data_IF_031601561388
#
_entry.id   IF_031601561388
#
_cell.length_a   1.000
_cell.length_b   1.000
_cell.length_c   1.000
_cell.angle_alpha   90.00
_cell.angle_beta   90.00
_cell.angle_gamma   90.00
#
_symmetry.space_group_name_H-M   'P 1'
#
loop_
_entity.id
_entity.type
_entity.pdbx_description
1 polymer ?
#
# COMPACT_ATOMS: atom_id res chain seq x y z
N UNK A 1 8.75 -58.01 39.80
CA UNK A 1 7.65 -57.31 38.80
C UNK A 1 7.60 -55.95 38.33
N UNK A 2 7.83 -55.56 37.26
CA UNK A 2 8.16 -54.53 36.14
C UNK A 2 6.77 -53.61 36.66
N UNK A 3 7.25 -52.29 37.21
CA UNK A 3 6.55 -51.27 36.62
C UNK A 3 7.72 -49.60 36.11
N UNK A 4 7.38 -49.48 34.81
CA UNK A 4 8.32 -48.09 34.55
C UNK A 4 7.58 -47.09 34.39
N UNK A 5 8.19 -45.94 34.10
CA UNK A 5 8.05 -44.70 33.37
C UNK A 5 7.49 -43.28 34.67
N UNK A 6 7.90 -42.15 34.39
CA UNK A 6 8.62 -41.41 33.38
C UNK A 6 8.85 -40.00 34.12
N UNK A 7 9.98 -39.62 33.38
CA UNK A 7 10.52 -37.90 33.71
C UNK A 7 10.39 -37.13 32.47
N UNK A 8 9.61 -35.96 33.27
CA UNK A 8 9.52 -35.34 31.92
C UNK A 8 10.09 -33.87 32.79
N UNK A 9 11.46 -33.67 32.43
CA UNK A 9 11.78 -32.17 32.85
C UNK A 9 11.65 -31.05 32.07
N UNK A 10 10.80 -30.21 32.25
CA UNK A 10 10.29 -28.93 31.65
C UNK A 10 11.52 -27.63 31.70
N UNK A 11 12.50 -27.97 30.62
CA UNK A 11 13.25 -26.92 30.22
C UNK A 11 12.29 -25.47 29.74
N UNK A 12 12.53 -24.54 30.43
CA UNK A 12 12.33 -23.24 30.17
C UNK A 12 13.56 -22.12 30.77
N UNK A 13 14.64 -22.34 29.46
CA UNK A 13 15.87 -20.78 29.75
C UNK A 13 15.04 -19.41 30.17
N UNK A 14 15.51 -19.09 31.30
CA UNK A 14 15.83 -17.22 31.48
C UNK A 14 16.66 -17.04 29.93
N UNK A 15 16.25 -15.74 29.75
CA UNK A 15 17.15 -14.87 29.20
C UNK A 15 16.30 -13.24 29.56
N UNK A 16 16.50 -12.74 30.60
CA UNK A 16 16.76 -11.27 29.83
C UNK A 16 16.01 -10.57 29.93
N UNK A 17 15.32 -9.49 30.49
CA UNK A 17 14.79 -7.80 30.73
C UNK A 17 15.58 -7.01 29.94
N UNK A 18 14.99 -6.70 28.57
CA UNK A 18 15.38 -5.66 28.42
C UNK A 18 15.03 -4.78 28.41
N UNK A 19 15.08 -3.67 29.20
CA UNK A 19 14.51 -2.33 29.64
C UNK A 19 14.69 -1.60 28.24
N UNK A 20 13.47 -1.60 27.89
CA UNK A 20 13.56 -0.52 26.50
C UNK A 20 12.68 0.55 27.12
N UNK A 21 13.74 1.65 27.11
CA UNK A 21 13.64 3.21 26.70
C UNK A 21 12.36 3.82 26.62
N UNK A 22 11.66 4.18 27.06
CA UNK A 22 9.91 4.43 26.90
C UNK A 22 9.72 5.28 25.86
N UNK A 23 11.09 6.19 25.24
CA UNK A 23 11.25 6.59 24.26
C UNK A 23 11.15 5.47 22.76
N UNK A 24 11.04 4.51 23.19
CA UNK A 24 11.06 3.59 21.84
C UNK A 24 9.82 2.74 21.41
N UNK A 25 9.34 2.86 22.80
CA UNK A 25 7.77 2.58 22.78
C UNK A 25 6.88 3.23 22.02
N UNK A 26 6.75 4.61 22.05
CA UNK A 26 5.94 5.53 20.84
C UNK A 26 6.70 5.38 19.56
N UNK A 27 8.08 4.59 19.21
CA UNK A 27 8.34 4.82 17.81
C UNK A 27 7.86 3.19 17.16
N UNK A 28 7.05 1.88 18.09
CA UNK A 28 6.87 0.98 17.90
C UNK A 28 5.20 1.31 18.13
N UNK A 29 4.70 2.59 17.59
CA UNK A 29 2.94 2.63 16.94
C UNK A 29 2.75 1.80 16.33
N UNK A 30 2.49 0.00 16.49
CA UNK A 30 1.70 -0.70 16.30
C UNK A 30 0.58 0.00 16.06
N UNK A 31 0.73 0.45 14.54
CA UNK A 31 -0.43 1.22 13.70
C UNK A 31 -1.61 -0.46 13.75
N UNK A 32 -2.85 -0.39 14.24
CA UNK A 32 -3.68 -1.51 13.84
C UNK A 32 -3.45 -1.69 12.47
N UNK A 33 -3.47 -2.81 11.97
CA UNK A 33 -2.57 -2.91 9.87
C UNK A 33 -4.41 -2.45 9.39
N UNK A 34 -3.94 -1.37 8.74
CA UNK A 34 -5.19 -0.52 8.04
C UNK A 34 -5.73 -1.71 7.12
N UNK A 35 -6.51 -1.28 7.07
CA UNK A 35 -7.77 -2.70 6.36
C UNK A 35 -6.79 -2.92 5.07
N UNK A 36 -6.48 -4.23 4.69
CA UNK A 36 -5.70 -4.68 3.44
C UNK A 36 -7.06 -4.83 2.81
N UNK A 37 -7.36 -4.11 1.38
CA UNK A 37 -8.17 -4.63 0.56
C UNK A 37 -7.36 -5.78 -0.40
N UNK A 38 -8.50 -6.54 -1.44
CA UNK A 38 -7.77 -7.58 -2.40
C UNK A 38 -7.26 -7.02 -3.25
N UNK A 39 -5.89 -7.45 -3.94
CA UNK A 39 -5.07 -6.51 -4.92
C UNK A 39 -6.20 -6.42 -6.03
N UNK A 40 -5.57 -5.15 -6.87
CA UNK A 40 -5.27 -3.90 -7.79
C UNK A 40 -4.73 -4.19 -8.74
N UNK A 41 -4.56 -3.53 -9.89
CA UNK A 41 -3.72 -3.01 -10.62
C UNK A 41 -3.37 -1.70 -10.60
N UNK A 42 -1.85 -1.36 -10.72
CA UNK A 42 -1.71 0.51 -10.53
C UNK A 42 -1.00 0.65 -12.29
N UNK A 43 -0.79 1.61 -12.97
CA UNK A 43 -0.22 1.81 -14.01
C UNK A 43 -0.30 3.77 -13.93
N UNK A 44 0.52 4.11 -14.80
CA UNK A 44 0.73 5.53 -15.01
C UNK A 44 0.02 5.92 -16.93
N UNK A 45 -0.55 6.88 -16.26
CA UNK A 45 -0.53 7.51 -18.39
C UNK A 45 0.14 8.90 -18.29
N UNK A 46 0.49 9.27 -19.46
CA UNK A 46 0.93 10.70 -19.86
C UNK A 46 0.69 11.91 -19.58
N UNK A 47 -0.82 11.64 -19.94
CA UNK A 47 -1.47 12.21 -19.69
C UNK A 47 -2.82 12.04 -18.87
N UNK A 48 -2.57 12.15 -17.48
CA UNK A 48 -3.45 11.32 -16.08
C UNK A 48 -5.07 11.45 -16.93
N UNK A 49 -5.70 10.48 -16.62
CA UNK A 49 -6.78 10.34 -17.92
C UNK A 49 -8.03 11.64 -17.73
N UNK A 50 -8.52 11.87 -18.86
CA UNK A 50 -9.38 12.68 -19.05
C UNK A 50 -10.81 11.87 -18.04
N UNK A 51 -10.82 12.94 -16.73
CA UNK A 51 -11.63 12.39 -15.61
C UNK A 51 -12.72 13.16 -14.78
N UNK A 52 -13.64 12.52 -14.56
CA UNK A 52 -14.74 12.99 -13.71
C UNK A 52 -14.39 13.38 -12.24
N UNK A 53 -13.69 14.61 -12.40
CA UNK A 53 -13.02 15.12 -11.05
C UNK A 53 -13.54 14.96 -9.86
N UNK A 54 -12.69 14.23 -8.72
CA UNK A 54 -13.37 14.66 -7.78
C UNK A 54 -13.96 16.27 -7.11
N UNK A 55 -14.98 16.11 -6.43
CA UNK A 55 -15.55 17.12 -6.51
C UNK A 55 -14.61 17.96 -5.21
N UNK A 56 -14.57 19.47 -5.21
CA UNK A 56 -13.74 20.47 -4.34
C UNK A 56 -12.59 19.87 -4.40
N UNK A 57 -12.00 19.56 -4.89
CA UNK A 57 -10.49 19.24 -4.92
C UNK A 57 -9.78 19.63 -6.39
N UNK A 58 -8.61 21.41 -5.81
CA UNK A 58 -8.13 21.97 -7.60
C UNK A 58 -6.47 21.43 -7.76
N UNK A 59 -6.69 21.52 -9.05
CA UNK A 59 -5.73 20.87 -9.83
C UNK A 59 -3.97 21.07 -8.77
N UNK A 60 -4.09 22.29 -8.49
CA UNK A 60 -2.88 22.97 -7.54
C UNK A 60 -2.92 22.23 -6.20
N UNK A 61 -3.83 21.63 -5.86
CA UNK A 61 -3.61 20.93 -4.64
C UNK A 61 -3.26 19.39 -4.79
N UNK A 62 -3.00 18.83 -5.84
CA UNK A 62 -2.96 17.23 -6.14
C UNK A 62 -1.68 16.62 -5.02
N UNK A 63 -0.74 17.74 -4.98
CA UNK A 63 0.58 17.41 -4.29
C UNK A 63 1.22 17.04 -5.83
N UNK A 64 2.46 15.42 -4.85
CA UNK A 64 2.70 15.23 -5.48
C UNK A 64 2.52 13.23 -5.82
N UNK A 65 2.10 13.28 -4.67
CA UNK A 65 1.66 11.41 -5.08
C UNK A 65 -0.10 11.39 -4.78
N UNK A 66 -0.52 11.38 -6.00
CA UNK A 66 -2.22 11.35 -6.05
C UNK A 66 -2.23 9.71 -6.92
N UNK A 67 -3.76 10.16 -7.00
CA UNK A 67 -4.05 8.70 -8.04
C UNK A 67 -5.73 9.29 -8.11
N UNK A 68 -6.04 8.19 -9.24
CA UNK A 68 -7.04 8.57 -10.28
C UNK A 68 -7.52 6.91 -9.43
N UNK A 69 -9.14 6.27 -9.19
CA UNK A 69 -9.73 5.16 -8.92
C UNK A 69 -11.34 4.88 -9.81
N UNK A 70 -11.31 3.95 -9.54
CA UNK A 70 -12.52 3.42 -10.38
C UNK A 70 -13.53 4.25 -9.45
N UNK A 71 -14.27 4.61 -9.98
CA UNK A 71 -15.81 6.00 -9.86
C UNK A 71 -16.83 5.44 -8.56
N UNK A 72 -16.90 3.99 -8.59
CA UNK A 72 -17.62 3.71 -7.23
C UNK A 72 -17.28 3.51 -6.24
N UNK A 73 -15.78 3.53 -5.83
CA UNK A 73 -15.09 3.71 -5.18
C UNK A 73 -14.63 5.27 -5.16
N UNK A 74 -13.96 5.89 -5.96
CA UNK A 74 -14.19 6.89 -5.48
C UNK A 74 -15.39 7.98 -4.77
N UNK A 75 -16.90 7.44 -5.41
CA UNK A 75 -17.48 8.05 -4.26
C UNK A 75 -17.28 8.33 -3.20
N UNK A 76 -16.58 7.62 -2.30
CA UNK A 76 -16.19 7.52 -0.90
C UNK A 76 -15.31 7.55 -0.38
N UNK A 77 -13.97 8.41 -1.03
CA UNK A 77 -12.61 8.24 -1.50
C UNK A 77 -12.09 9.16 -1.92
N UNK A 78 -12.39 9.91 -2.52
CA UNK A 78 -12.50 11.51 -3.10
C UNK A 78 -11.93 12.31 -1.77
N UNK A 79 -10.84 12.96 -2.28
CA UNK A 79 -10.34 13.64 -0.82
C UNK A 79 -9.16 12.95 -0.25
N UNK A 80 -9.63 11.94 0.14
CA UNK A 80 -9.22 10.84 0.85
C UNK A 80 -7.18 10.56 0.83
N UNK A 81 -6.84 10.48 1.65
CA UNK A 81 -5.08 9.46 1.41
C UNK A 81 -5.36 7.89 1.84
N UNK A 82 -5.03 7.50 1.04
CA UNK A 82 -4.83 5.96 0.78
C UNK A 82 -3.35 5.68 0.97
N UNK A 83 -3.15 4.20 1.41
CA UNK A 83 -1.93 3.55 1.11
C UNK A 83 -1.34 2.52 0.20
N UNK A 84 -0.56 2.66 -0.39
CA UNK A 84 -0.10 1.46 -1.96
C UNK A 84 1.19 1.00 -1.65
N UNK A 85 0.89 -0.04 -1.49
CA UNK A 85 1.83 -1.01 -2.01
C UNK A 85 1.95 -1.70 -2.74
N UNK A 86 3.49 -1.70 -3.77
CA UNK A 86 3.84 -2.82 -4.60
C UNK A 86 3.94 -4.15 -3.72
N UNK A 87 3.25 -5.17 -4.93
CA UNK A 87 2.94 -6.66 -4.76
C UNK A 87 4.00 -7.36 -5.50
N UNK A 88 3.98 -6.77 -6.54
CA UNK A 88 4.74 -7.87 -7.56
C UNK A 88 6.47 -7.37 -7.44
N UNK A 89 6.99 -8.83 -6.96
CA UNK A 89 8.60 -8.82 -6.77
C UNK A 89 9.40 -8.62 -7.76
N UNK A 90 9.06 -8.61 -8.85
CA UNK A 90 10.33 -7.98 -9.68
C UNK A 90 10.10 -6.77 -10.24
N UNK A 91 9.01 -5.91 -9.78
CA UNK A 91 8.81 -4.65 -10.33
C UNK A 91 8.97 -3.53 -9.36
N UNK A 92 8.79 -4.06 -7.84
CA UNK A 92 8.77 -3.61 -6.67
C UNK A 92 10.28 -2.61 -6.60
N UNK A 93 10.67 -1.67 -5.73
CA UNK A 93 11.52 -1.32 -5.42
C UNK A 93 11.73 -1.74 -3.91
N UNK A 94 10.69 -1.87 -3.38
CA UNK A 94 10.99 -2.82 -1.82
C UNK A 94 9.26 -3.19 -1.87
N UNK A 95 9.44 -4.30 -1.49
CA UNK A 95 7.79 -4.87 -1.13
C UNK A 95 7.00 -4.38 -0.07
N UNK A 96 7.83 -3.85 1.19
CA UNK A 96 7.11 -3.29 2.07
C UNK A 96 7.06 -2.04 2.43
N UNK A 97 7.09 -1.31 1.18
CA UNK A 97 7.09 0.24 1.19
C UNK A 97 5.29 0.62 1.29
N UNK A 98 5.70 1.32 2.09
CA UNK A 98 3.79 1.97 1.77
C UNK A 98 3.87 3.59 1.55
N UNK A 99 3.91 3.55 0.53
CA UNK A 99 3.13 4.94 -0.61
C UNK A 99 2.18 5.58 -0.11
N UNK A 100 1.86 6.78 0.38
CA UNK A 100 0.94 7.47 0.36
C UNK A 100 0.43 8.24 -0.84
N UNK A 101 -0.60 7.73 -0.97
CA UNK A 101 -1.32 8.74 -2.40
C UNK A 101 -2.65 9.15 -2.27
N UNK A 102 -3.27 10.65 -2.68
CA UNK A 102 -4.20 11.34 -2.30
C UNK A 102 -5.36 10.83 -3.74
N UNK A 103 -6.09 10.52 -3.32
CA UNK A 103 -7.36 10.23 -4.39
C UNK A 103 -7.89 11.57 -4.16
N UNK A 104 -7.75 12.27 -6.00
CA UNK A 104 -7.82 13.49 -6.29
C UNK A 104 -8.84 13.21 -7.95
N UNK A 105 -8.70 11.95 -8.29
CA UNK A 105 -9.66 11.89 -9.43
C UNK A 105 -10.56 10.39 -9.23
N UNK A 106 -11.37 10.32 -10.74
CA UNK A 106 -11.71 9.08 -11.07
C UNK A 106 -11.77 8.44 -12.37
N UNK A 107 -11.07 7.55 -12.88
CA UNK A 107 -10.78 6.89 -13.75
C UNK A 107 -12.18 6.12 -14.29
N UNK A 108 -11.88 6.27 -16.01
CA UNK A 108 -12.81 6.23 -16.95
C UNK A 108 -12.86 4.35 -16.08
N UNK A 109 -13.98 3.78 -16.05
CA UNK A 109 -14.15 2.12 -15.90
C UNK A 109 -13.29 1.34 -16.92
N UNK A 110 -13.05 1.45 -18.15
CA UNK A 110 -12.78 0.88 -19.08
C UNK A 110 -11.15 0.75 -18.87
N UNK A 111 -10.00 2.03 -18.21
CA UNK A 111 -9.23 1.77 -17.61
C UNK A 111 -8.97 1.48 -16.22
N UNK A 112 -9.76 1.70 -15.17
CA UNK A 112 -9.75 0.78 -14.09
C UNK A 112 -11.43 -0.24 -13.96
N UNK A 113 -11.19 -1.31 -14.25
CA UNK A 113 -12.59 -2.34 -14.18
C UNK A 113 -12.70 -2.38 -13.09
N UNK A 114 -11.56 -2.92 -11.80
CA UNK A 114 -11.63 -3.21 -10.50
C UNK A 114 -11.99 -2.48 -9.59
N UNK A 115 -12.37 -2.64 -8.61
CA UNK A 115 -12.71 -1.42 -7.11
C UNK A 115 -11.46 -1.08 -7.01
N UNK A 116 -10.38 -1.77 -6.98
CA UNK A 116 -8.69 -1.29 -6.22
C UNK A 116 -7.81 -1.11 -6.97
N UNK A 117 -8.54 -0.82 -8.58
CA UNK A 117 -7.34 -0.58 -9.69
C UNK A 117 -7.45 0.96 -9.41
N UNK A 118 -5.66 1.44 -10.24
CA UNK A 118 -5.70 2.98 -9.69
C UNK A 118 -4.68 3.33 -10.78
N UNK A 119 -5.14 4.56 -11.20
CA UNK A 119 -4.05 5.06 -12.74
C UNK A 119 -3.01 6.25 -11.19
N UNK A 120 -1.87 6.23 -10.85
CA UNK A 120 -1.19 6.66 -10.13
C UNK A 120 -0.71 7.85 -11.02
N UNK A 121 -0.27 9.12 -10.60
CA UNK A 121 0.73 10.03 -10.93
C UNK A 121 1.74 9.87 -11.68
N UNK A 122 2.62 10.13 -12.62
CA UNK A 122 3.99 9.38 -12.84
C UNK A 122 5.04 9.24 -11.71
N UNK A 123 4.94 10.14 -11.24
CA UNK A 123 5.84 10.44 -9.64
C UNK A 123 5.54 9.53 -8.54
N UNK A 124 4.33 8.96 -8.27
CA UNK A 124 4.24 8.12 -7.21
C UNK A 124 3.95 6.67 -7.87
N UNK A 125 3.74 6.34 -9.21
CA UNK A 125 4.31 5.26 -9.94
C UNK A 125 5.81 5.04 -9.87
N UNK A 126 6.53 6.02 -10.19
CA UNK A 126 7.98 5.66 -10.31
C UNK A 126 8.36 4.98 -8.83
N UNK A 127 7.89 5.81 -7.61
CA UNK A 127 8.40 5.75 -5.80
C UNK A 127 7.86 4.27 -5.84
N UNK A 128 7.12 3.92 -6.83
CA UNK A 128 6.36 1.91 -6.62
C UNK A 128 8.02 1.16 -6.87
N UNK A 129 8.35 1.51 -8.15
CA UNK A 129 8.93 0.94 -9.00
C UNK A 129 10.84 0.79 -8.41
N UNK A 130 11.22 -0.19 -8.60
CA UNK A 130 12.62 -0.55 -8.73
C UNK A 130 13.28 0.00 -10.27
N UNK A 131 14.67 0.49 -10.02
CA UNK A 131 15.75 0.88 -11.21
C UNK A 131 15.58 0.38 -12.63
N UNK A 132 15.36 -1.12 -12.25
CA UNK A 132 15.07 -2.16 -13.65
C UNK A 132 13.80 -1.71 -14.25
N UNK A 133 12.68 -1.33 -13.48
CA UNK A 133 11.45 -1.87 -13.98
C UNK A 133 11.11 -0.23 -14.87
N UNK A 134 11.85 1.26 -14.10
CA UNK A 134 11.28 2.46 -14.51
C UNK A 134 11.82 2.76 -16.20
N UNK A 135 12.50 1.62 -16.69
CA UNK A 135 12.82 2.07 -18.03
C UNK A 135 11.81 0.83 -18.96
N UNK A 136 10.91 0.47 -18.13
CA UNK A 136 9.86 -0.03 -19.21
C UNK A 136 8.76 0.51 -19.38
N UNK A 137 8.30 0.99 -21.04
CA UNK A 137 7.32 1.99 -21.37
C UNK A 137 5.73 1.22 -20.96
N UNK A 138 5.88 0.46 -20.61
CA UNK A 138 4.15 0.05 -19.95
C UNK A 138 4.29 -1.03 -19.37
N UNK A 139 4.12 -0.76 -17.79
CA UNK A 139 3.85 -1.33 -17.17
C UNK A 139 2.75 -1.33 -16.37
N UNK A 140 2.00 -2.26 -15.67
CA UNK A 140 1.20 -2.13 -15.15
C UNK A 140 1.47 -3.23 -13.93
N UNK A 141 1.39 -2.66 -12.26
CA UNK A 141 1.85 -3.68 -11.53
C UNK A 141 0.92 -3.86 -10.74
N UNK A 142 0.70 -4.61 -9.91
CA UNK A 142 0.03 -5.23 -8.66
C UNK A 142 0.31 -4.50 -7.91
N UNK A 143 -0.93 -3.79 -6.87
CA UNK A 143 -1.03 -3.04 -5.76
C UNK A 143 -2.03 -3.94 -4.93
N UNK A 144 -1.63 -3.90 -3.49
CA UNK A 144 -2.18 -3.46 -2.32
C UNK A 144 -2.76 -2.11 -1.75
N UNK A 145 -4.10 -1.81 -1.67
CA UNK A 145 -4.29 -0.89 -1.29
C UNK A 145 -5.06 -0.91 0.17
N UNK A 146 -4.77 0.13 1.23
CA UNK A 146 -4.72 0.11 2.22
C UNK A 146 -5.03 1.56 3.12
N UNK A 147 -6.41 1.26 3.65
CA UNK A 147 -6.84 2.59 4.23
C UNK A 147 -7.28 2.56 5.20
N UNK A 148 -7.14 4.08 6.33
CA UNK A 148 -6.70 4.59 7.68
C UNK A 148 -7.62 4.32 8.30
#
# INVERSE_FOLDING_TARGET
MEMKMKIVIVVALFCSLVSVSDSAREALQTTTPAKAYPLGNASTTPDFPPSFKCPDIKRDDYGQFYAAINPAVAAYTCGKKIYVQCNNKEYCADPHNLLQVQIVDKCIPMFCPGAHDLILSKEAFRALLSDKAINQTTTIIQVRVYRD
#
